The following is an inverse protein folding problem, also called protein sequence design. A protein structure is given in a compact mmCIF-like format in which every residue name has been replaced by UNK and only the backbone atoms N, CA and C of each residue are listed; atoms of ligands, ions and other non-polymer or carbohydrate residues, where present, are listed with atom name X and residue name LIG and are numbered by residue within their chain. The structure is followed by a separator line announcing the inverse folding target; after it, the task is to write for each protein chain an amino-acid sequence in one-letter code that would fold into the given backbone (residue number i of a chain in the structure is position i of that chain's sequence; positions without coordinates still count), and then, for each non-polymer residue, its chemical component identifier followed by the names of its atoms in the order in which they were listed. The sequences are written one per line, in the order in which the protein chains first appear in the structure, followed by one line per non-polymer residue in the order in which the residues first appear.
data_IF_798000274075
#
_entry.id   IF_798000274075
#
_cell.length_a   1.000
_cell.length_b   1.000
_cell.length_c   1.000
_cell.angle_alpha   90.00
_cell.angle_beta   90.00
_cell.angle_gamma   90.00
#
_symmetry.space_group_name_H-M   'P 1'
#
loop_
_entity.id
_entity.type
_entity.pdbx_description
1 polymer ?
#
# COMPACT_ATOMS: atom_id res chain seq x y z
N UNK A 1 -44.68 37.44 17.24
CA UNK A 1 -44.07 36.52 15.86
C UNK A 1 -42.51 37.03 15.37
N UNK A 2 -41.95 38.27 16.24
CA UNK A 2 -40.63 38.63 15.49
C UNK A 2 -39.63 37.77 16.48
N UNK A 3 -39.89 37.29 17.69
CA UNK A 3 -39.29 36.90 18.64
C UNK A 3 -39.21 35.11 18.06
N UNK A 4 -40.38 34.87 17.32
CA UNK A 4 -40.68 33.45 17.26
C UNK A 4 -39.59 33.27 15.81
N UNK A 5 -39.93 34.38 15.19
CA UNK A 5 -38.60 34.18 13.59
C UNK A 5 -37.34 34.29 13.74
N UNK A 6 -36.72 35.03 14.58
CA UNK A 6 -35.45 34.73 15.08
C UNK A 6 -35.29 33.73 16.15
N UNK A 7 -35.83 33.20 16.55
CA UNK A 7 -35.25 31.29 17.13
C UNK A 7 -35.59 30.47 16.20
N UNK A 8 -36.20 30.77 15.27
CA UNK A 8 -36.55 29.93 13.81
C UNK A 8 -35.18 29.84 13.14
N UNK A 9 -34.96 30.81 13.09
CA UNK A 9 -33.47 31.47 12.32
C UNK A 9 -32.65 31.41 12.86
N UNK A 10 -32.30 30.63 13.99
CA UNK A 10 -31.18 30.58 14.65
C UNK A 10 -30.90 29.33 14.62
N UNK A 11 -32.14 28.18 14.71
CA UNK A 11 -32.29 26.69 15.26
C UNK A 11 -31.62 26.75 13.84
N UNK A 12 -32.33 27.28 12.42
CA UNK A 12 -32.39 26.66 10.93
C UNK A 12 -30.79 26.82 10.92
N UNK A 13 -30.22 28.39 11.33
CA UNK A 13 -28.85 28.42 10.99
C UNK A 13 -27.75 27.90 11.64
N UNK A 14 -27.89 27.89 12.79
CA UNK A 14 -26.76 27.03 13.88
C UNK A 14 -27.02 25.22 13.24
N UNK A 15 -28.17 24.85 13.07
CA UNK A 15 -28.09 23.40 12.44
C UNK A 15 -28.14 23.20 10.89
N UNK A 16 -27.42 23.98 10.83
CA UNK A 16 -27.14 23.87 9.08
C UNK A 16 -25.96 24.04 8.69
N UNK A 17 -25.25 25.24 9.55
CA UNK A 17 -23.85 25.47 9.85
C UNK A 17 -23.01 23.83 10.61
N UNK A 18 -23.75 23.31 11.25
CA UNK A 18 -23.24 22.16 12.11
C UNK A 18 -23.17 20.89 10.98
N UNK A 19 -24.53 20.77 10.52
CA UNK A 19 -24.54 19.28 9.49
C UNK A 19 -23.36 19.54 8.37
N UNK A 20 -23.56 21.06 7.55
CA UNK A 20 -22.75 20.98 6.82
C UNK A 20 -21.15 21.07 7.25
N UNK A 21 -20.48 21.62 8.15
CA UNK A 21 -19.64 21.47 8.72
C UNK A 21 -18.99 19.93 9.04
N UNK A 22 -19.91 19.10 9.43
CA UNK A 22 -19.83 17.35 9.98
C UNK A 22 -19.50 17.19 8.69
N UNK A 23 -20.27 17.11 7.88
CA UNK A 23 -20.16 16.45 6.39
C UNK A 23 -18.76 17.25 5.56
N UNK A 24 -18.34 18.25 5.64
CA UNK A 24 -16.92 18.44 5.38
C UNK A 24 -16.02 17.83 5.61
N UNK A 25 -15.79 18.37 7.28
CA UNK A 25 -15.01 17.56 7.73
C UNK A 25 -15.01 16.14 7.42
N UNK A 26 -15.76 14.88 7.37
CA UNK A 26 -16.12 13.69 6.79
C UNK A 26 -15.63 13.33 5.60
N UNK A 27 -15.90 14.16 4.57
CA UNK A 27 -15.89 13.82 2.88
C UNK A 27 -14.49 14.22 2.63
N UNK A 28 -13.26 15.18 3.10
CA UNK A 28 -12.17 15.55 2.75
C UNK A 28 -11.32 14.14 3.35
N UNK A 29 -10.68 13.15 1.76
CA UNK A 29 -9.77 11.70 2.56
C UNK A 29 -8.93 12.20 3.25
N UNK A 30 -8.21 11.85 3.97
CA UNK A 30 -6.67 11.81 4.69
C UNK A 30 -5.66 11.93 3.84
N UNK A 31 -5.57 11.45 3.08
CA UNK A 31 -4.33 11.65 2.23
C UNK A 31 -4.40 13.02 1.65
N UNK A 32 -5.46 13.60 0.88
CA UNK A 32 -5.68 15.01 0.58
C UNK A 32 -5.10 16.15 1.54
N UNK A 33 -6.22 15.39 3.05
CA UNK A 33 -5.91 16.45 3.76
C UNK A 33 -3.82 16.56 4.35
N UNK A 34 -3.46 15.98 4.42
CA UNK A 34 -2.13 15.27 4.10
C UNK A 34 -1.24 16.34 3.52
N UNK A 35 -1.55 15.78 2.13
CA UNK A 35 -1.30 16.88 0.57
C UNK A 35 -1.01 18.20 1.19
N UNK A 36 -2.19 18.82 0.92
CA UNK A 36 -2.45 20.16 1.63
C UNK A 36 -1.85 20.53 2.89
N UNK A 37 -1.80 20.03 3.82
CA UNK A 37 -0.82 20.53 5.27
C UNK A 37 0.51 20.30 4.72
N UNK A 38 1.10 19.37 3.63
CA UNK A 38 2.66 19.46 3.44
C UNK A 38 2.68 20.76 1.97
N UNK A 39 1.97 20.70 1.10
CA UNK A 39 2.60 21.24 -0.14
C UNK A 39 1.76 22.86 -0.23
N UNK A 40 0.90 23.10 0.77
CA UNK A 40 0.12 24.17 1.39
C UNK A 40 0.25 24.81 2.75
N UNK A 41 1.16 24.78 3.54
CA UNK A 41 0.92 25.06 4.98
C UNK A 41 0.36 26.22 5.42
N UNK A 42 -1.04 26.04 6.19
CA UNK A 42 -1.66 26.85 6.29
C UNK A 42 -2.65 26.45 7.94
N UNK A 43 -2.66 27.52 8.95
CA UNK A 43 -2.98 27.08 10.11
C UNK A 43 -4.14 26.35 10.00
N UNK A 44 -5.15 26.43 9.26
CA UNK A 44 -6.41 25.68 8.90
C UNK A 44 -6.12 24.24 8.35
N UNK A 45 -5.24 24.11 7.73
CA UNK A 45 -4.87 22.92 7.04
C UNK A 45 -4.15 21.95 8.01
N UNK A 46 -3.29 22.80 8.70
CA UNK A 46 -3.10 21.72 9.94
C UNK A 46 -3.91 21.20 10.90
N UNK A 47 -4.56 22.45 11.61
CA UNK A 47 -6.10 21.90 11.99
C UNK A 47 -6.95 20.72 11.52
N UNK A 48 -6.84 21.12 10.09
CA UNK A 48 -8.10 20.04 9.80
C UNK A 48 -6.84 18.67 9.67
N UNK A 49 -5.62 18.75 9.42
CA UNK A 49 -4.81 17.47 9.63
C UNK A 49 -5.08 16.47 10.83
N UNK A 50 -4.79 17.39 12.19
CA UNK A 50 -5.09 17.14 13.82
C UNK A 50 -6.76 16.54 13.72
N UNK A 51 -7.66 16.93 13.33
CA UNK A 51 -9.01 16.86 13.27
C UNK A 51 -8.92 15.51 12.29
N UNK A 52 -8.61 15.12 11.18
CA UNK A 52 -8.77 13.99 10.66
C UNK A 52 -8.09 12.86 11.00
N UNK A 53 -6.93 12.96 12.05
CA UNK A 53 -6.23 12.29 12.52
C UNK A 53 -6.81 11.51 13.83
N UNK A 54 -7.77 12.57 14.67
CA UNK A 54 -8.39 12.04 16.03
C UNK A 54 -9.85 12.88 15.81
N UNK A 55 -10.30 11.88 14.68
CA UNK A 55 -11.66 12.39 14.53
C UNK A 55 -13.05 12.37 15.49
N UNK A 56 -13.11 11.36 16.13
CA UNK A 56 -14.11 11.37 17.26
C UNK A 56 -14.69 12.15 17.96
N UNK A 57 -13.60 13.00 18.78
CA UNK A 57 -13.74 13.90 19.69
C UNK A 57 -14.54 15.44 18.61
N UNK A 58 -13.62 15.88 17.53
CA UNK A 58 -14.38 16.74 16.79
C UNK A 58 -16.12 16.62 15.90
N UNK A 59 -15.95 15.50 15.86
CA UNK A 59 -17.24 15.06 15.51
C UNK A 59 -18.14 14.95 16.34
N UNK A 60 -18.19 14.16 17.44
CA UNK A 60 -18.75 14.56 19.00
C UNK A 60 -19.33 15.81 19.04
N UNK A 61 -18.31 17.05 19.16
CA UNK A 61 -18.73 18.21 19.21
C UNK A 61 -19.69 18.71 18.39
N UNK A 62 -19.68 18.54 17.21
CA UNK A 62 -20.59 18.99 15.91
C UNK A 62 -21.87 18.40 16.44
N UNK A 63 -22.02 16.80 16.81
CA UNK A 63 -23.00 16.49 16.63
C UNK A 63 -23.72 16.69 17.86
N UNK A 64 -22.89 17.13 19.09
CA UNK A 64 -23.87 17.65 20.41
C UNK A 64 -24.45 18.86 20.03
N UNK A 65 -23.53 20.29 19.37
CA UNK A 65 -24.02 21.10 19.16
C UNK A 65 -25.17 21.51 18.12
N UNK A 66 -25.22 20.46 16.84
CA UNK A 66 -26.09 19.89 15.62
C UNK A 66 -27.78 19.84 17.15
N UNK A 67 -27.39 19.04 17.76
CA UNK A 67 -28.80 18.22 18.83
C UNK A 67 -29.07 19.43 19.72
N UNK A 68 -28.61 20.04 20.07
CA UNK A 68 -28.68 21.52 21.03
C UNK A 68 -29.55 22.37 20.14
N UNK A 69 -29.02 22.53 18.75
CA UNK A 69 -29.79 23.76 17.86
C UNK A 69 -31.08 23.25 17.61
N UNK A 70 -31.45 21.63 17.22
CA UNK A 70 -32.46 20.67 16.69
C UNK A 70 -33.37 20.88 17.70
N UNK A 71 -32.76 20.10 18.88
CA UNK A 71 -34.07 19.77 20.29
C UNK A 71 -34.41 21.05 21.26
N UNK A 72 -33.49 21.95 21.85
CA UNK A 72 -33.36 22.53 22.52
C UNK A 72 -34.29 24.19 22.05
N UNK A 73 -33.68 24.09 20.63
CA UNK A 73 -33.95 25.37 19.65
C UNK A 73 -35.41 24.70 19.24
N UNK A 74 -36.09 23.15 18.93
CA UNK A 74 -37.05 23.24 18.59
C UNK A 74 -37.84 23.48 19.86
N UNK A 75 -37.36 22.94 21.15
CA UNK A 75 -38.80 23.03 21.92
C UNK A 75 -38.59 25.23 22.09
N UNK A 76 -37.59 25.17 22.50
CA UNK A 76 -38.20 26.92 21.94
C UNK A 76 -38.54 27.71 21.16
N UNK A 77 -38.73 27.35 19.79
CA UNK A 77 -39.55 27.57 18.82
C UNK A 77 -40.91 27.05 18.76
N UNK A 78 -41.41 25.59 19.36
CA UNK A 78 -42.66 25.26 19.92
C UNK A 78 -43.34 26.30 20.88
N UNK A 79 -42.92 26.63 21.73
CA UNK A 79 -43.55 27.11 23.03
C UNK A 79 -43.40 28.37 22.60
N UNK A 80 -42.50 29.16 22.09
CA UNK A 80 -43.17 30.52 21.31
C UNK A 80 -44.49 30.09 20.45
N UNK A 81 -44.42 29.42 19.38
CA UNK A 81 -45.62 29.06 18.54
C UNK A 81 -46.26 28.96 18.88
N UNK A 82 -46.61 27.86 20.57
CA UNK A 82 -48.16 27.79 21.08
C UNK A 82 -48.60 28.85 21.39
N UNK A 83 -47.68 29.85 21.82
CA UNK A 83 -48.52 31.67 22.22
C UNK A 83 -48.86 32.44 21.15
N UNK A 84 -48.38 31.63 19.85
CA UNK A 84 -49.23 32.75 18.62
C UNK A 84 -50.53 32.38 17.91
N UNK A 85 -50.64 30.65 17.66
CA UNK A 85 -51.50 30.03 17.15
C UNK A 85 -52.21 29.17 17.62
N UNK A 86 -52.90 28.89 16.81
CA UNK A 86 -54.36 27.71 18.17
C UNK A 86 -53.96 26.71 17.35
N UNK A 87 -54.44 25.87 17.98
CA UNK A 87 -53.83 23.98 17.97
C UNK A 87 -53.57 24.08 16.23
N UNK A 88 -54.82 24.10 15.45
CA UNK A 88 -54.68 23.92 14.09
C UNK A 88 -53.45 24.81 13.63
N UNK A 89 -53.23 25.50 13.51
CA UNK A 89 -52.40 26.15 13.32
C UNK A 89 -50.90 26.03 13.35
N UNK A 90 -50.65 25.70 14.88
CA UNK A 90 -49.66 25.41 16.08
C UNK A 90 -49.16 23.55 14.82
N UNK A 91 -49.79 23.21 14.31
CA UNK A 91 -49.84 21.89 13.85
C UNK A 91 -49.42 21.94 12.14
N UNK A 92 -49.88 22.85 11.54
CA UNK A 92 -49.51 23.31 10.06
C UNK A 92 -48.11 24.00 10.85
N UNK A 93 -48.04 25.05 11.26
CA UNK A 93 -46.37 25.62 11.74
C UNK A 93 -45.49 24.30 11.78
N UNK A 94 -45.50 23.35 12.79
CA UNK A 94 -45.04 22.70 12.77
C UNK A 94 -44.50 21.44 11.57
N UNK A 95 -45.48 21.10 10.99
CA UNK A 95 -45.31 20.46 9.65
C UNK A 95 -44.20 21.23 8.56
N UNK A 96 -44.60 22.15 8.80
CA UNK A 96 -43.52 23.21 7.98
C UNK A 96 -42.07 23.90 8.17
N UNK A 97 -42.02 23.69 9.37
CA UNK A 97 -40.75 24.15 10.57
C UNK A 97 -39.87 22.52 10.12
N UNK A 98 -40.71 20.99 10.21
CA UNK A 98 -39.95 20.14 10.20
C UNK A 98 -39.77 20.09 8.81
N UNK A 99 -40.46 20.37 7.75
CA UNK A 99 -40.00 20.28 6.34
C UNK A 99 -39.00 20.95 6.51
N UNK A 100 -38.50 22.62 6.84
CA UNK A 100 -37.68 23.53 6.37
C UNK A 100 -36.39 23.04 7.49
N UNK A 101 -36.34 22.74 8.17
CA UNK A 101 -35.26 21.77 9.19
C UNK A 101 -34.77 20.99 8.21
N UNK A 102 -35.50 20.04 7.83
CA UNK A 102 -34.94 18.89 6.80
C UNK A 102 -34.17 19.56 5.75
N UNK A 103 -35.11 20.37 5.06
CA UNK A 103 -34.51 20.77 3.29
C UNK A 103 -33.06 21.82 3.88
N UNK A 104 -33.82 22.68 4.89
CA UNK A 104 -32.76 23.78 4.62
C UNK A 104 -31.73 23.81 6.04
N UNK A 105 -31.41 23.09 6.80
CA UNK A 105 -30.82 23.11 8.01
C UNK A 105 -30.15 21.36 8.09
N UNK A 106 -30.41 20.27 7.12
CA UNK A 106 -29.35 18.91 6.71
C UNK A 106 -29.74 19.03 5.64
N UNK A 107 -30.46 18.61 4.48
CA UNK A 107 -29.82 18.40 3.16
C UNK A 107 -29.22 18.87 1.97
N UNK A 108 -29.97 20.06 2.36
CA UNK A 108 -28.82 21.21 1.40
C UNK A 108 -27.61 21.76 2.16
N UNK A 109 -27.20 21.89 3.41
CA UNK A 109 -25.97 22.20 3.84
C UNK A 109 -25.16 20.82 3.90
N UNK A 110 -25.26 19.61 4.14
CA UNK A 110 -24.73 18.58 4.21
C UNK A 110 -23.78 17.73 2.52
N UNK A 111 -25.20 18.35 1.62
CA UNK A 111 -24.81 18.66 0.20
C UNK A 111 -23.68 19.59 -0.22
N UNK A 112 -23.99 20.42 0.07
CA UNK A 112 -22.82 21.71 0.24
C UNK A 112 -21.96 21.66 0.56
N UNK A 113 -21.38 21.06 1.96
CA UNK A 113 -20.63 20.78 2.87
C UNK A 113 -19.58 19.45 2.15
N UNK A 114 -20.47 18.53 1.63
CA UNK A 114 -19.78 17.92 0.57
C UNK A 114 -18.62 17.93 -0.56
N UNK A 115 -20.11 18.81 -1.48
CA UNK A 115 -19.24 19.59 -2.46
C UNK A 115 -18.01 20.50 -2.67
N UNK A 116 -18.16 21.37 -0.88
CA UNK A 116 -16.79 22.15 -1.01
C UNK A 116 -16.24 21.88 0.41
N UNK A 117 -16.17 20.47 0.51
CA UNK A 117 -15.30 19.89 1.51
C UNK A 117 -13.95 20.24 1.76
N UNK A 118 -13.19 20.47 0.95
CA UNK A 118 -12.11 21.02 1.20
C UNK A 118 -11.96 22.57 1.96
N UNK A 119 -12.47 23.48 0.95
CA UNK A 119 -12.60 24.81 1.37
C UNK A 119 -13.13 25.23 2.67
N UNK A 120 -14.51 24.00 3.25
CA UNK A 120 -15.11 24.40 4.33
C UNK A 120 -14.08 23.76 5.15
N UNK A 121 -13.56 22.46 5.32
CA UNK A 121 -13.33 21.54 6.00
C UNK A 121 -11.68 22.44 6.65
N UNK A 122 -11.02 23.35 5.68
CA UNK A 122 -9.88 24.21 5.97
C UNK A 122 -10.32 25.91 6.87
N UNK A 123 -11.61 26.35 6.76
CA UNK A 123 -12.18 27.15 7.22
C UNK A 123 -12.73 27.49 8.91
N UNK A 124 -13.04 25.90 8.40
CA UNK A 124 -13.60 25.82 10.03
C UNK A 124 -13.25 25.11 10.67
N UNK A 125 -11.83 24.40 10.57
CA UNK A 125 -10.76 23.71 11.06
C UNK A 125 -10.64 24.05 12.65
N UNK A 126 -9.96 25.26 12.76
CA UNK A 126 -9.96 26.02 13.88
C UNK A 126 -10.90 26.34 14.56
N UNK A 127 -12.14 27.15 14.19
CA UNK A 127 -13.18 27.09 15.12
C UNK A 127 -13.59 25.51 15.70
N UNK A 128 -13.89 25.08 14.85
CA UNK A 128 -14.06 23.28 15.77
C UNK A 128 -13.32 22.98 16.38
N UNK A 129 -11.93 23.06 16.38
CA UNK A 129 -10.75 22.83 17.42
C UNK A 129 -10.54 23.36 18.72
N UNK A 130 -11.90 24.65 18.85
CA UNK A 130 -12.07 25.49 19.91
C UNK A 130 -13.15 24.85 20.72
N UNK A 131 -14.39 24.77 19.62
CA UNK A 131 -15.43 24.33 20.51
C UNK A 131 -14.77 22.57 20.95
N UNK A 132 -13.98 22.10 20.61
CA UNK A 132 -13.62 20.63 20.85
C UNK A 132 -13.03 20.54 22.13
N UNK A 133 -12.27 21.96 22.36
CA UNK A 133 -11.55 21.92 23.65
C UNK A 133 -12.93 22.16 25.00
N UNK A 134 -13.55 23.50 24.50
CA UNK A 134 -14.85 23.72 25.03
C UNK A 134 -15.88 22.34 25.41
N UNK A 135 -16.22 21.59 24.89
CA UNK A 135 -17.00 20.38 24.88
C UNK A 135 -16.21 18.99 25.80
N UNK A 136 -14.70 19.06 25.78
CA UNK A 136 -13.61 18.52 26.27
C UNK A 136 -14.68 17.53 27.45
N UNK A 137 -15.11 18.22 28.50
CA UNK A 137 -15.61 17.10 29.65
C UNK A 137 -16.55 16.35 29.55
N UNK A 138 -17.60 17.07 29.00
CA UNK A 138 -18.91 16.04 27.93
C UNK A 138 -18.28 15.27 27.35
N UNK A 139 -17.44 15.24 26.39
CA UNK A 139 -17.13 14.20 25.47
C UNK A 139 -16.31 13.22 26.31
N UNK A 140 -15.62 13.55 27.52
CA UNK A 140 -14.80 12.33 27.91
C UNK A 140 -15.66 11.39 28.86
N UNK A 141 -16.67 12.51 29.23
CA UNK A 141 -17.83 11.42 30.22
C UNK A 141 -18.78 10.35 28.97
N UNK A 142 -18.57 10.90 27.78
CA UNK A 142 -19.72 10.01 27.04
C UNK A 142 -17.97 9.00 26.42
N UNK A 143 -17.17 9.31 26.50
CA UNK A 143 -16.59 8.35 25.52
C UNK A 143 -16.10 6.84 27.22
N UNK A 144 -15.97 7.69 28.50
CA UNK A 144 -16.10 6.70 29.63
C UNK A 144 -17.40 5.77 29.16
N UNK A 145 -18.02 6.33 29.42
CA UNK A 145 -19.74 5.36 29.17
C UNK A 145 -19.60 4.31 27.68
N UNK A 146 -19.20 4.77 26.86
CA UNK A 146 -19.19 4.18 25.62
C UNK A 146 -17.43 2.91 25.71
N UNK A 147 -16.78 3.32 26.46
CA UNK A 147 -15.09 2.86 26.15
C UNK A 147 -15.37 1.31 26.57
N UNK A 148 -16.81 0.72 27.35
CA UNK A 148 -16.43 -0.35 27.32
C UNK A 148 -17.07 -1.32 25.79
N UNK A 149 -18.14 -0.76 25.36
CA UNK A 149 -18.40 -1.38 23.90
C UNK A 149 -17.49 -1.48 23.06
N UNK A 150 -16.31 0.02 23.15
CA UNK A 150 -15.69 0.30 22.10
C UNK A 150 -13.45 -0.53 21.94
N UNK A 151 -14.08 -1.30 23.41
CA UNK A 151 -12.50 -2.36 23.00
C UNK A 151 -12.74 -3.06 21.91
N UNK A 152 -12.18 -2.64 20.83
CA UNK A 152 -11.66 -3.08 19.81
C UNK A 152 -9.94 -3.27 19.00
N UNK A 153 -9.43 -3.52 18.32
CA UNK A 153 -8.33 -4.22 17.93
C UNK A 153 -8.38 -2.74 16.86
N UNK A 154 -7.35 -1.92 17.33
CA UNK A 154 -6.65 -1.08 15.86
C UNK A 154 -7.24 -1.67 14.81
N UNK A 155 -7.64 -1.76 13.81
CA UNK A 155 -7.48 -2.05 12.44
C UNK A 155 -6.30 -1.37 11.98
N UNK A 156 -5.36 -1.80 10.97
CA UNK A 156 -4.05 -1.68 10.72
C UNK A 156 -5.08 -0.30 9.45
N UNK A 157 -4.01 0.84 9.31
CA UNK A 157 -4.64 1.58 8.29
C UNK A 157 -4.70 1.68 7.23
N UNK A 158 -3.92 0.33 6.62
CA UNK A 158 -3.91 -0.33 5.34
C UNK A 158 -3.46 -1.79 5.33
N UNK A 159 -3.63 -2.38 4.45
CA UNK A 159 -3.15 -3.69 4.04
C UNK A 159 -2.50 -4.10 2.76
N UNK A 160 -1.99 -4.68 2.73
CA UNK A 160 -1.58 -4.76 1.00
C UNK A 160 -2.48 -4.92 -0.31
N UNK A 161 -3.69 -5.55 0.09
CA UNK A 161 -5.31 -5.80 -0.90
C UNK A 161 -5.17 -4.45 -0.77
N UNK A 162 -5.41 -3.63 -0.30
CA UNK A 162 -6.03 -1.94 -0.18
C UNK A 162 -5.18 -1.80 -1.49
N UNK A 163 -3.35 -1.72 -0.93
CA UNK A 163 -2.32 -0.84 -2.13
C UNK A 163 -2.39 -1.75 -3.32
N UNK A 164 -2.82 -2.77 -3.77
CA UNK A 164 -3.13 -3.60 -4.89
C UNK A 164 -4.32 -2.57 -5.43
N UNK A 165 -5.65 -2.43 -4.69
CA UNK A 165 -6.75 -2.14 -5.12
C UNK A 165 -6.17 -0.82 -5.67
N UNK A 166 -5.73 0.40 -4.82
CA UNK A 166 -4.94 1.77 -5.37
C UNK A 166 -4.67 1.67 -6.42
N UNK A 167 -3.68 0.66 -6.61
CA UNK A 167 -2.79 0.72 -7.89
C UNK A 167 -3.23 0.48 -8.91
N UNK A 168 -4.37 -0.13 -8.97
CA UNK A 168 -5.53 -0.54 -10.30
C UNK A 168 -6.56 0.62 -10.54
N UNK A 169 -6.93 1.20 -9.54
CA UNK A 169 -7.63 2.11 -9.69
C UNK A 169 -6.80 3.78 -10.62
N UNK A 170 -5.43 3.61 -9.52
CA UNK A 170 -4.24 4.50 -10.52
C UNK A 170 -4.50 4.88 -11.89
N UNK A 171 -4.17 2.97 -12.15
CA UNK A 171 -3.21 2.42 -13.50
C UNK A 171 -4.98 3.17 -14.66
N UNK A 172 -6.18 2.53 -13.98
CA UNK A 172 -7.07 2.54 -14.82
C UNK A 172 -7.43 4.84 -14.95
N UNK A 173 -7.07 5.01 -13.86
CA UNK A 173 -7.00 6.64 -14.30
C UNK A 173 -6.06 7.40 -14.92
N UNK A 174 -5.14 7.01 -15.56
CA UNK A 174 -4.16 7.23 -16.14
C UNK A 174 -2.92 8.16 -15.02
N UNK A 175 -3.48 7.36 -13.71
CA UNK A 175 -1.89 8.42 -13.24
C UNK A 175 -0.48 7.74 -12.96
N UNK A 176 -0.96 6.01 -13.15
CA UNK A 176 -0.24 4.97 -13.07
C UNK A 176 0.45 4.10 -14.50
N UNK A 177 1.20 4.47 -14.89
CA UNK A 177 1.94 3.07 -16.15
C UNK A 177 1.33 1.74 -15.47
N UNK A 178 1.40 1.05 -16.93
CA UNK A 178 1.41 -0.34 -16.82
C UNK A 178 2.63 -1.12 -16.32
N UNK A 179 3.73 -0.68 -16.64
CA UNK A 179 5.54 -0.96 -16.29
C UNK A 179 5.42 -0.64 -14.94
N UNK A 180 5.00 0.38 -14.18
CA UNK A 180 4.62 0.76 -12.93
C UNK A 180 3.54 -0.47 -11.82
N UNK A 181 2.67 -0.50 -12.38
CA UNK A 181 1.74 -1.32 -11.59
C UNK A 181 1.89 -2.76 -11.72
N UNK A 182 2.96 -3.24 -12.22
CA UNK A 182 2.68 -4.26 -12.60
C UNK A 182 4.31 -4.84 -11.43
N UNK A 183 5.20 -3.22 -11.59
CA UNK A 183 6.25 -3.88 -10.47
C UNK A 183 5.75 -3.23 -9.23
N UNK A 184 4.83 -2.88 -8.97
CA UNK A 184 4.48 -3.21 -7.47
C UNK A 184 3.61 -4.27 -6.73
N UNK A 185 3.13 -5.12 -8.13
CA UNK A 185 2.48 -6.25 -7.99
C UNK A 185 4.11 -7.04 -7.27
N UNK A 186 4.87 -7.10 -8.43
CA UNK A 186 6.06 -7.75 -8.30
C UNK A 186 6.79 -7.78 -7.03
N UNK A 187 6.64 -6.19 -6.64
CA UNK A 187 7.14 -6.37 -5.20
C UNK A 187 6.46 -6.70 -3.85
N UNK A 188 5.22 -7.37 -4.04
CA UNK A 188 4.66 -7.96 -2.92
C UNK A 188 4.62 -9.24 -3.06
N UNK A 189 5.18 -9.87 -4.39
CA UNK A 189 5.35 -11.30 -4.76
C UNK A 189 7.17 -11.81 -4.07
N UNK A 190 7.84 -11.15 -4.14
CA UNK A 190 9.01 -10.83 -3.01
C UNK A 190 8.68 -11.72 -1.80
N UNK A 191 7.33 -11.03 -1.18
CA UNK A 191 7.28 -11.80 0.22
C UNK A 191 6.78 -13.43 0.14
N UNK A 192 6.21 -13.70 -0.94
CA UNK A 192 5.58 -14.90 -1.43
C UNK A 192 6.20 -15.75 -1.56
N UNK A 193 7.57 -15.67 -2.81
CA UNK A 193 8.55 -16.15 -3.36
C UNK A 193 9.29 -17.22 -1.98
N UNK A 194 9.81 -18.29 -2.69
CA UNK A 194 11.39 -18.46 -1.99
C UNK A 194 12.70 -18.78 -2.84
N UNK A 195 13.78 -19.29 -2.01
CA UNK A 195 14.60 -19.77 -2.81
C UNK A 195 14.25 -20.92 -3.77
N UNK A 196 13.78 -21.98 -3.46
CA UNK A 196 13.18 -23.06 -4.21
C UNK A 196 12.46 -22.63 -5.41
N UNK A 197 12.05 -21.32 -5.44
CA UNK A 197 10.57 -21.02 -6.71
C UNK A 197 11.79 -20.04 -7.53
N UNK A 198 12.39 -20.32 -7.30
CA UNK A 198 13.61 -19.19 -7.93
C UNK A 198 14.86 -19.21 -8.26
N UNK A 199 15.03 -20.76 -7.84
CA UNK A 199 16.47 -21.30 -7.74
C UNK A 199 16.67 -21.92 -9.56
N UNK A 200 18.43 -21.49 -9.95
CA UNK A 200 18.65 -23.10 -10.72
C UNK A 200 18.65 -24.12 -10.24
N UNK A 201 17.93 -25.09 -10.59
CA UNK A 201 17.95 -26.60 -9.63
C UNK A 201 19.06 -27.55 -10.00
N UNK A 202 19.05 -28.13 -9.33
CA UNK A 202 20.28 -28.78 -9.17
C UNK A 202 20.59 -29.68 -10.50
N UNK A 203 20.43 -29.93 -11.12
CA UNK A 203 19.95 -30.77 -12.85
C UNK A 203 20.75 -29.61 -13.44
N UNK A 204 20.65 -28.61 -13.63
CA UNK A 204 21.29 -27.34 -14.39
C UNK A 204 22.40 -26.88 -13.95
N UNK A 205 23.06 -27.03 -12.80
CA UNK A 205 24.26 -26.58 -12.08
C UNK A 205 25.70 -27.23 -13.04
N UNK A 206 26.38 -25.87 -13.30
CA UNK A 206 27.59 -26.31 -14.04
C UNK A 206 28.84 -26.45 -12.95
N UNK A 207 29.54 -27.52 -12.54
CA UNK A 207 30.72 -27.76 -11.71
C UNK A 207 31.74 -28.27 -12.40
N UNK A 208 32.72 -28.40 -11.40
CA UNK A 208 34.11 -28.46 -11.36
C UNK A 208 34.66 -29.04 -10.35
N UNK A 209 35.63 -30.66 -10.20
CA UNK A 209 36.50 -31.07 -9.27
C UNK A 209 37.24 -30.18 -8.65
N UNK A 210 37.41 -29.72 -6.72
CA UNK A 210 38.11 -28.99 -6.58
C UNK A 210 40.06 -29.47 -6.87
N UNK A 211 39.97 -30.40 -7.07
CA UNK A 211 41.32 -31.46 -7.24
C UNK A 211 41.80 -31.42 -8.83
N UNK A 212 40.83 -31.18 -9.65
CA UNK A 212 40.90 -30.74 -10.48
C UNK A 212 42.42 -29.88 -11.30
N UNK A 213 43.22 -30.31 -12.37
CA UNK A 213 44.20 -29.76 -12.56
C UNK A 213 43.70 -28.11 -13.53
N UNK A 214 43.84 -27.06 -13.28
CA UNK A 214 43.06 -25.99 -14.30
C UNK A 214 43.67 -26.09 -15.25
N UNK A 215 44.69 -26.62 -16.33
CA UNK A 215 45.31 -26.74 -17.31
C UNK A 215 44.11 -27.99 -18.10
N UNK A 216 44.13 -29.15 -17.60
CA UNK A 216 42.70 -30.15 -17.81
C UNK A 216 41.49 -30.03 -18.32
N UNK A 217 41.07 -28.82 -17.48
CA UNK A 217 39.40 -28.71 -17.21
C UNK A 217 39.42 -27.39 -18.27
N UNK A 218 40.62 -27.13 -18.85
CA UNK A 218 40.31 -25.66 -19.69
C UNK A 218 39.20 -25.31 -20.89
N UNK A 219 38.92 -26.74 -21.64
CA UNK A 219 38.27 -26.83 -22.99
C UNK A 219 36.31 -26.57 -21.71
N UNK A 220 36.05 -27.39 -20.85
CA UNK A 220 35.15 -27.11 -20.01
C UNK A 220 34.90 -25.86 -19.23
N UNK A 221 36.06 -24.97 -19.14
CA UNK A 221 35.98 -23.64 -18.23
C UNK A 221 35.53 -22.99 -19.61
N UNK A 222 36.42 -23.20 -20.86
CA UNK A 222 36.22 -21.63 -22.29
C UNK A 222 34.53 -22.04 -22.52
N UNK A 223 33.88 -23.52 -22.41
CA UNK A 223 32.40 -24.10 -23.11
C UNK A 223 31.43 -23.63 -22.15
N UNK A 224 32.01 -23.29 -21.31
CA UNK A 224 30.73 -23.32 -19.96
C UNK A 224 29.97 -21.68 -20.18
N UNK A 225 28.79 -21.60 -19.94
CA UNK A 225 28.35 -20.52 -20.53
C UNK A 225 28.23 -19.34 -18.90
N UNK A 226 28.07 -20.37 -18.16
CA UNK A 226 28.53 -19.23 -16.74
C UNK A 226 29.42 -18.93 -16.77
N UNK A 227 29.32 -17.44 -15.63
CA UNK A 227 30.13 -16.87 -15.00
C UNK A 227 30.79 -17.61 -13.78
N UNK A 228 30.01 -17.67 -13.34
CA UNK A 228 30.16 -18.56 -11.83
C UNK A 228 30.14 -20.01 -12.11
N UNK A 229 31.30 -20.71 -11.44
CA UNK A 229 31.24 -22.48 -11.81
C UNK A 229 31.61 -23.01 -10.22
N UNK A 230 30.26 -23.67 -9.75
CA UNK A 230 30.95 -24.19 -8.49
C UNK A 230 32.01 -25.41 -7.92
N UNK A 231 32.73 -25.29 -7.52
CA UNK A 231 33.77 -26.14 -7.26
C UNK A 231 33.06 -27.27 -6.40
N UNK A 232 33.51 -28.61 -6.34
CA UNK A 232 32.65 -29.60 -5.53
C UNK A 232 34.31 -30.43 -4.81
N UNK A 233 34.01 -31.33 -4.05
CA UNK A 233 34.62 -32.15 -3.22
C UNK A 233 34.49 -33.51 -3.89
N UNK A 234 33.13 -34.24 -3.88
CA UNK A 234 33.09 -35.48 -4.07
C UNK A 234 31.95 -35.47 -5.42
N UNK A 235 31.19 -35.08 -4.78
CA UNK A 235 29.86 -34.76 -5.67
C UNK A 235 29.06 -33.31 -5.35
N UNK A 236 27.96 -33.49 -5.82
CA UNK A 236 27.31 -31.81 -5.72
C UNK A 236 26.09 -31.40 -4.16
N UNK A 237 26.56 -32.76 -3.71
CA UNK A 237 26.54 -32.49 -1.85
C UNK A 237 27.35 -31.31 -1.29
N UNK A 238 28.64 -31.71 -1.74
CA UNK A 238 30.14 -31.19 -1.16
C UNK A 238 30.55 -30.29 -1.99
N UNK A 239 29.40 -29.25 -2.00
CA UNK A 239 29.92 -27.49 -2.63
C UNK A 239 30.90 -27.31 -1.50
N UNK A 240 32.71 -27.37 -2.34
CA UNK A 240 33.62 -26.52 -1.82
C UNK A 240 33.59 -24.81 -1.77
N UNK A 241 33.29 -23.87 -2.82
CA UNK A 241 33.19 -22.72 -3.41
C UNK A 241 32.84 -22.60 -4.50
N UNK A 242 32.78 -21.61 -5.31
CA UNK A 242 32.69 -20.99 -6.39
C UNK A 242 34.13 -20.41 -7.32
N UNK A 243 34.46 -20.30 -8.36
CA UNK A 243 35.26 -19.86 -9.18
C UNK A 243 34.34 -19.20 -10.37
N UNK A 244 35.47 -18.32 -10.19
CA UNK A 244 35.22 -17.15 -11.21
C UNK A 244 35.84 -17.72 -12.84
N UNK A 245 34.96 -17.77 -13.69
CA UNK A 245 34.82 -18.02 -15.17
C UNK A 245 36.36 -17.07 -15.52
N UNK A 246 36.13 -15.44 -15.51
CA UNK A 246 37.13 -14.69 -15.70
C UNK A 246 38.55 -15.01 -15.14
N UNK A 247 38.87 -15.12 -13.63
CA UNK A 247 39.73 -15.84 -12.93
C UNK A 247 40.88 -16.94 -13.10
N UNK A 248 39.80 -18.04 -13.63
CA UNK A 248 40.42 -19.15 -14.25
C UNK A 248 41.22 -18.89 -15.50
N UNK A 249 40.51 -18.43 -16.30
CA UNK A 249 41.05 -17.95 -17.68
C UNK A 249 42.22 -17.23 -17.68
N UNK A 250 42.53 -16.24 -16.15
CA UNK A 250 43.42 -15.41 -16.27
C UNK A 250 44.26 -16.27 -15.50
N UNK A 251 44.11 -17.10 -14.86
CA UNK A 251 45.46 -17.55 -14.00
C UNK A 251 45.73 -18.94 -15.70
N UNK A 252 45.10 -19.16 -15.84
CA UNK A 252 45.89 -20.11 -17.52
C UNK A 252 46.89 -19.19 -18.30
N UNK A 253 46.34 -18.18 -18.54
CA UNK A 253 47.23 -16.57 -19.10
C UNK A 253 48.20 -16.45 -18.78
N UNK A 254 48.37 -16.59 -17.29
CA UNK A 254 49.48 -15.79 -16.40
C UNK A 254 50.28 -17.39 -16.41
N UNK A 255 50.16 -18.63 -16.80
CA UNK A 255 51.19 -20.34 -16.92
C UNK A 255 50.59 -20.56 -15.38
N UNK A 256 49.92 -20.51 -14.76
CA UNK A 256 49.12 -20.85 -13.43
C UNK A 256 48.36 -22.13 -13.82
N UNK A 257 48.88 -23.27 -14.90
CA UNK A 257 48.10 -24.01 -15.67
C UNK A 257 48.31 -25.05 -14.57
N UNK A 258 49.35 -25.66 -14.34
CA UNK A 258 49.28 -26.62 -13.10
C UNK A 258 48.56 -26.60 -11.63
N UNK A 259 47.87 -24.99 -11.79
CA UNK A 259 47.25 -25.25 -10.14
C UNK A 259 45.78 -25.81 -9.85
N UNK A 260 45.60 -26.26 -8.60
CA UNK A 260 44.86 -27.13 -8.40
C UNK A 260 42.84 -25.72 -8.17
N UNK A 261 42.32 -26.40 -8.93
CA UNK A 261 40.84 -25.35 -8.82
C UNK A 261 40.41 -24.94 -7.56
N UNK A 262 40.96 -26.00 -6.63
CA UNK A 262 40.69 -25.60 -5.26
C UNK A 262 41.21 -24.29 -4.68
N UNK A 263 42.94 -24.03 -5.22
CA UNK A 263 43.67 -22.89 -5.01
C UNK A 263 42.70 -21.45 -5.44
N UNK A 264 41.96 -22.01 -6.78
CA UNK A 264 41.27 -20.12 -7.44
C UNK A 264 40.25 -20.54 -7.12
N UNK A 265 39.51 -21.03 -6.01
CA UNK A 265 37.82 -20.61 -5.39
C UNK A 265 37.67 -19.99 -4.71
N UNK A 266 36.76 -19.13 -4.52
CA UNK A 266 36.27 -18.41 -3.21
C UNK A 266 35.09 -18.85 -2.95
N UNK A 267 35.39 -18.82 -1.48
CA UNK A 267 33.84 -19.18 -0.76
C UNK A 267 32.95 -19.00 -1.45
N UNK A 268 31.73 -20.17 -0.94
CA UNK A 268 30.57 -20.24 -1.01
C UNK A 268 29.39 -20.25 0.49
N UNK A 269 28.79 -18.79 0.02
CA UNK A 269 27.37 -19.14 1.07
C UNK A 269 26.33 -19.73 1.04
N UNK A 270 25.44 -20.28 1.53
CA UNK A 270 24.49 -21.42 1.96
C UNK A 270 23.17 -20.68 2.55
N UNK A 271 22.20 -20.68 1.89
CA UNK A 271 21.17 -20.36 2.13
C UNK A 271 19.76 -21.59 2.35
N UNK A 272 19.10 -21.80 2.75
CA UNK A 272 17.70 -22.94 3.02
C UNK A 272 16.76 -22.06 1.80
N UNK A 273 16.28 -24.04 1.18
CA UNK A 273 15.62 -23.53 0.03
C UNK A 273 14.04 -23.03 0.46
N UNK A 274 14.01 -22.66 1.89
CA UNK A 274 12.71 -21.98 2.47
C UNK A 274 12.92 -20.28 2.64
N UNK A 275 14.40 -20.04 2.38
CA UNK A 275 14.89 -18.82 2.72
C UNK A 275 14.02 -17.57 1.42
N UNK A 276 13.17 -16.77 2.24
CA UNK A 276 12.03 -16.03 1.04
C UNK A 276 13.23 -14.89 0.60
N UNK A 277 12.62 -15.02 -0.71
CA UNK A 277 12.87 -13.60 -1.82
C UNK A 277 13.41 -12.51 -1.26
N UNK A 278 12.75 -11.80 -0.43
CA UNK A 278 13.00 -10.35 0.25
C UNK A 278 14.20 -10.30 0.93
N UNK A 279 14.63 -11.29 2.09
CA UNK A 279 15.92 -11.81 2.84
C UNK A 279 16.89 -12.01 1.86
N UNK A 280 16.77 -12.72 0.55
CA UNK A 280 17.96 -13.06 -0.25
C UNK A 280 18.44 -11.84 -0.71
N UNK A 281 17.78 -10.71 -1.26
CA UNK A 281 17.78 -9.49 -1.06
C UNK A 281 18.81 -8.91 -0.80
N UNK A 282 18.72 -8.53 0.60
CA UNK A 282 19.32 -8.32 1.58
C UNK A 282 20.55 -8.70 2.27
N UNK A 283 20.68 -10.61 2.11
CA UNK A 283 21.71 -11.46 2.18
C UNK A 283 22.28 -10.97 1.24
N UNK A 284 22.09 -10.89 -0.04
CA UNK A 284 23.52 -10.59 -1.04
C UNK A 284 23.83 -9.35 -0.82
N UNK A 285 23.34 -8.36 -0.26
CA UNK A 285 23.50 -7.11 -0.53
C UNK A 285 24.66 -6.94 1.06
N UNK A 286 24.50 -7.67 2.03
CA UNK A 286 25.48 -7.54 3.20
C UNK A 286 26.35 -7.96 3.46
N UNK A 287 26.42 -9.45 2.36
CA UNK A 287 27.41 -10.50 1.92
C UNK A 287 28.43 -9.74 0.79
N UNK A 288 28.14 -8.85 -0.17
CA UNK A 288 28.53 -8.59 -1.95
C UNK A 288 29.09 -9.41 -2.24
N UNK A 289 28.18 -10.74 -2.24
CA UNK A 289 28.07 -12.15 -2.96
C UNK A 289 27.04 -12.13 -4.21
N UNK A 290 26.85 -12.53 -5.25
CA UNK A 290 26.16 -12.86 -6.38
C UNK A 290 25.85 -14.42 -6.83
N UNK A 291 26.28 -15.30 -5.91
CA UNK A 291 25.56 -16.75 -6.07
C UNK A 291 25.59 -17.17 -4.68
N UNK A 292 24.68 -17.73 -4.24
CA UNK A 292 24.28 -18.88 -3.05
C UNK A 292 24.07 -20.28 -3.50
N UNK A 293 24.24 -21.24 -2.81
CA UNK A 293 24.24 -22.66 -2.83
C UNK A 293 22.81 -22.52 -1.83
N UNK A 294 21.62 -22.90 -2.50
CA UNK A 294 20.23 -23.61 -1.73
C UNK A 294 20.18 -24.78 -1.40
N UNK A 295 20.10 -25.06 -0.20
CA UNK A 295 19.95 -26.38 0.51
C UNK A 295 19.08 -26.92 0.80
N UNK A 296 18.53 -28.34 0.97
CA UNK A 296 17.37 -28.35 2.10
C UNK A 296 17.50 -28.55 3.28
N UNK A 297 16.25 -29.79 3.78
CA UNK A 297 16.57 -29.54 5.13
C UNK A 297 17.39 -30.67 5.77
N UNK A 298 17.36 -31.53 4.72
CA UNK A 298 18.73 -32.63 4.87
C UNK A 298 20.01 -32.00 4.84
N UNK A 299 20.63 -30.66 4.35
CA UNK A 299 22.04 -30.55 4.16
C UNK A 299 22.10 -30.64 2.63
N UNK A 300 21.14 -31.46 1.75
CA UNK A 300 21.37 -31.57 0.21
C UNK A 300 21.27 -30.57 -0.52
N UNK A 301 22.37 -30.09 -1.78
CA UNK A 301 21.79 -28.94 -2.55
C UNK A 301 21.07 -29.30 -3.67
N UNK A 302 19.92 -28.15 -3.29
CA UNK A 302 19.01 -28.18 -3.93
C UNK A 302 19.21 -27.36 -5.34
N UNK A 303 19.51 -26.36 -5.33
CA UNK A 303 20.43 -25.48 -6.19
C UNK A 303 20.81 -24.48 -6.15
N UNK A 304 20.75 -23.52 -6.64
CA UNK A 304 21.60 -22.41 -6.73
C UNK A 304 21.13 -21.08 -6.92
N UNK A 305 21.22 -19.84 -5.97
CA UNK A 305 20.47 -18.64 -6.44
C UNK A 305 21.06 -17.58 -6.80
N UNK A 306 21.13 -16.65 -7.92
CA UNK A 306 22.08 -15.50 -7.55
C UNK A 306 21.42 -14.76 -7.59
N UNK A 307 22.07 -13.08 -7.58
CA UNK A 307 21.23 -11.77 -7.06
C UNK A 307 20.32 -11.38 -8.56
N UNK A 308 20.45 -12.21 -9.31
CA UNK A 308 19.99 -11.74 -10.60
C UNK A 308 18.63 -12.54 -10.80
N UNK A 309 18.47 -13.68 -10.46
CA UNK A 309 17.22 -14.33 -9.79
C UNK A 309 16.57 -13.68 -8.66
N UNK A 310 16.74 -13.19 -8.83
CA UNK A 310 16.33 -12.27 -7.56
C UNK A 310 15.58 -11.19 -8.13
N UNK A 311 16.61 -10.21 -8.63
CA UNK A 311 16.06 -8.67 -8.96
C UNK A 311 15.19 -9.39 -10.40
N UNK A 312 15.32 -10.37 -10.87
CA UNK A 312 14.28 -10.67 -12.10
C UNK A 312 13.06 -10.85 -11.72
N UNK A 313 12.46 -11.73 -9.93
CA UNK A 313 11.64 -11.19 -9.72
C UNK A 313 10.97 -9.96 -10.08
N UNK A 314 11.51 -8.91 -10.14
CA UNK A 314 11.20 -7.23 -9.58
C UNK A 314 10.98 -7.16 -11.25
N UNK A 315 11.90 -7.06 -11.84
CA UNK A 315 12.27 -6.69 -13.16
C UNK A 315 11.33 -7.02 -14.56
N UNK A 316 11.24 -8.44 -13.78
CA UNK A 316 10.73 -9.76 -15.18
C UNK A 316 11.92 -9.87 -15.90
N UNK A 317 11.95 -11.02 -16.82
CA UNK A 317 12.87 -11.33 -17.63
C UNK A 317 13.23 -9.85 -18.52
N UNK A 318 14.77 -9.82 -18.57
CA UNK A 318 15.77 -8.91 -18.70
C UNK A 318 15.96 -9.87 -20.06
N UNK A 319 15.63 -9.63 -21.04
CA UNK A 319 16.50 -10.15 -22.33
C UNK A 319 17.20 -9.85 -22.81
N UNK A 320 18.49 -10.46 -22.52
CA UNK A 320 20.40 -9.93 -22.45
C UNK A 320 20.28 -10.16 -24.28
N UNK A 321 21.80 -9.08 -25.12
CA UNK A 321 21.45 -8.84 -26.38
C UNK A 321 22.38 -10.30 -26.54
N UNK A 322 22.82 -11.09 -25.61
CA UNK A 322 23.31 -12.48 -26.08
C UNK A 322 22.65 -13.53 -25.71
N UNK A 323 21.66 -14.11 -25.55
CA UNK A 323 20.62 -14.71 -25.50
C UNK A 323 20.46 -14.88 -26.62
N UNK A 324 21.54 -15.61 -27.11
CA UNK A 324 21.20 -16.23 -28.95
C UNK A 324 20.01 -17.14 -28.79
N UNK A 325 19.33 -17.56 -28.39
CA UNK A 325 17.73 -18.74 -28.42
C UNK A 325 16.89 -17.93 -27.90
N UNK A 326 16.42 -16.33 -27.97
CA UNK A 326 14.80 -16.20 -28.20
C UNK A 326 14.35 -16.95 -29.04
N UNK A 327 13.20 -17.94 -28.27
CA UNK A 327 12.67 -18.66 -28.85
C UNK A 327 11.31 -17.86 -29.14
N UNK A 328 11.35 -17.13 -30.18
CA UNK A 328 9.86 -16.46 -31.11
C UNK A 328 8.83 -17.37 -30.52
N UNK A 329 8.65 -18.25 -30.50
CA UNK A 329 7.12 -19.23 -30.12
C UNK A 329 7.32 -18.88 -28.67
N UNK A 330 8.29 -18.78 -27.58
CA UNK A 330 8.04 -18.56 -26.33
C UNK A 330 7.57 -16.80 -26.10
N UNK A 331 8.13 -16.12 -26.85
CA UNK A 331 7.96 -14.42 -27.03
C UNK A 331 6.60 -14.00 -27.41
N UNK A 332 6.02 -15.07 -28.32
CA UNK A 332 4.45 -15.20 -29.30
C UNK A 332 3.76 -15.59 -28.02
N UNK A 333 4.00 -16.78 -27.59
CA UNK A 333 3.33 -17.27 -26.31
C UNK A 333 3.03 -16.39 -24.70
N UNK A 334 4.29 -15.68 -24.71
CA UNK A 334 4.39 -14.17 -23.44
C UNK A 334 3.50 -13.17 -24.10
N UNK A 335 4.08 -12.88 -25.22
CA UNK A 335 2.88 -11.66 -26.14
C UNK A 335 1.25 -11.87 -26.21
N UNK A 336 0.72 -13.26 -25.89
CA UNK A 336 -0.18 -13.84 -26.26
C UNK A 336 -1.01 -14.08 -24.73
N UNK A 337 -0.05 -14.38 -23.66
CA UNK A 337 -0.49 -14.42 -22.85
C UNK A 337 -0.56 -13.00 -21.92
N UNK A 338 -0.08 -11.84 -22.34
CA UNK A 338 -0.49 -10.62 -22.32
C UNK A 338 -1.18 -10.13 -22.44
N UNK A 339 -1.78 -10.57 -23.80
CA UNK A 339 -3.16 -9.78 -24.64
C UNK A 339 -4.23 -10.72 -23.93
N UNK A 340 -4.11 -11.96 -23.09
CA UNK A 340 -5.21 -12.68 -22.88
C UNK A 340 -5.19 -12.14 -21.01
N UNK A 341 -3.80 -11.64 -20.68
CA UNK A 341 -4.58 -10.89 -19.56
C UNK A 341 -5.20 -9.66 -19.37
N UNK A 342 -4.47 -8.52 -20.29
CA UNK A 342 -4.89 -7.57 -21.04
C UNK A 342 -6.52 -7.63 -21.07
N UNK A 343 -6.89 -8.67 -21.62
CA UNK A 343 -8.53 -8.79 -21.85
C UNK A 343 -9.39 -9.59 -21.09
N UNK A 344 -8.54 -9.93 -19.68
CA UNK A 344 -9.12 -10.62 -18.42
C UNK A 344 -9.15 -9.33 -17.46
N UNK A 345 -8.22 -8.33 -17.63
CA UNK A 345 -8.55 -7.22 -17.08
C UNK A 345 -9.46 -6.24 -17.72
N UNK A 346 -9.58 -6.37 -18.80
CA UNK A 346 -10.31 -5.46 -19.50
C UNK A 346 -12.10 -6.16 -18.90
N UNK A 347 -12.27 -7.51 -19.25
CA UNK A 347 -13.46 -8.13 -18.63
C UNK A 347 -13.86 -8.31 -17.55
N UNK A 348 -12.94 -8.05 -16.45
CA UNK A 348 -13.22 -7.84 -14.90
C UNK A 348 -13.46 -6.07 -14.34
N UNK A 349 -12.78 -5.19 -15.38
CA UNK A 349 -13.21 -3.95 -15.29
C UNK A 349 -14.85 -3.52 -15.72
N UNK A 350 -15.21 -4.15 -17.25
CA UNK A 350 -16.21 -4.43 -17.52
C UNK A 350 -17.85 -4.72 -16.83
N UNK A 351 -17.37 -5.97 -16.15
CA UNK A 351 -18.10 -6.97 -14.95
C UNK A 351 -18.58 -5.53 -14.04
N UNK A 352 -17.20 -5.04 -13.63
CA UNK A 352 -17.07 -3.96 -12.57
C UNK A 352 -18.28 -2.88 -12.26
N UNK A 353 -18.80 -2.50 -13.75
CA UNK A 353 -19.22 -1.14 -13.85
C UNK A 353 -21.18 -1.74 -14.34
N UNK A 354 -21.02 -2.68 -14.50
CA UNK A 354 -22.27 -3.44 -14.99
C UNK A 354 -23.32 -3.55 -13.31
#
# INVERSE_FOLDING_TARGET
MIQLAIAVLIVIIGSALCSGIETALLSVPLLRVKQLAQSKPSPGAIALLSIRQHVSRPIATIVILNNIFNIVGSIVVGRLAATQFDNTGLGIFSAFLTFAIILLAEILPKTLGERYAEKVGIAVAIPVRGATVVFTPLIWLLEKITAPLTKGSKRPVTNESEIRLLTILGYQEGLIEDDEAEMIDRVFRLNDLMAADIMTPRVAITFIPGSAVLAEVQDEIIQSQHTRILVIEEDLDHVIGVALKAELLAALVQGKGRSQIKELMRQVHYVPDTERTDSLIKTFQSLREHLMVVVDEYGGVSGVVTLEDTLEVLTGEIVDETDRNVDLQALARQRQKRILRRSGFRKAAETARS
#
